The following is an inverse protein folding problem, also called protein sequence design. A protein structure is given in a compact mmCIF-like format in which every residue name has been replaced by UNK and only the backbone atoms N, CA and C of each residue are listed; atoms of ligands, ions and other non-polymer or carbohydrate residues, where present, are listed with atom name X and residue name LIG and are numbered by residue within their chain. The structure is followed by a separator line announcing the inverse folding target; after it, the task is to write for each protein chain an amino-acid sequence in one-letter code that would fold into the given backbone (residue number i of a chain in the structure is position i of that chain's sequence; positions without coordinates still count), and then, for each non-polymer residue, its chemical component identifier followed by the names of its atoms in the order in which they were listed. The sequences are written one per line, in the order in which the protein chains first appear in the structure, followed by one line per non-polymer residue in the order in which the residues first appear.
data_IF_470749822830
#
_entry.id   IF_470749822830
#
_cell.length_a   1.000
_cell.length_b   1.000
_cell.length_c   1.000
_cell.angle_alpha   90.00
_cell.angle_beta   90.00
_cell.angle_gamma   90.00
#
_symmetry.space_group_name_H-M   'P 1'
#
loop_
_entity.id
_entity.type
_entity.pdbx_description
1 polymer ?
#
# COMPACT_ATOMS: atom_id res chain seq x y z
N UNK A 1 -9.84 -4.70 -20.64
CA UNK A 1 -9.51 -3.15 -20.57
C UNK A 1 -8.05 -3.45 -20.99
N UNK A 2 -7.03 -2.76 -21.77
CA UNK A 2 -5.38 -2.66 -21.50
C UNK A 2 -4.92 -2.35 -20.49
N UNK A 3 -5.13 -1.41 -19.60
CA UNK A 3 -4.77 -0.95 -18.37
C UNK A 3 -4.60 -1.89 -17.31
N UNK A 4 -5.39 -3.06 -16.94
CA UNK A 4 -5.40 -3.69 -15.96
C UNK A 4 -3.59 -4.81 -16.08
N UNK A 5 -3.79 -4.66 -17.33
CA UNK A 5 -2.21 -5.60 -17.62
C UNK A 5 -0.95 -4.52 -17.30
N UNK A 6 -1.24 -3.60 -17.06
CA UNK A 6 -0.26 -2.41 -16.53
C UNK A 6 -0.25 -2.17 -15.10
N UNK A 7 -1.56 -1.94 -14.79
CA UNK A 7 -1.77 -1.81 -13.42
C UNK A 7 -1.37 -3.07 -12.37
N UNK A 8 -1.83 -4.58 -12.89
CA UNK A 8 -1.41 -5.28 -12.01
C UNK A 8 0.25 -5.52 -11.42
N UNK A 9 1.15 -5.64 -12.24
CA UNK A 9 2.54 -5.97 -11.91
C UNK A 9 3.17 -4.38 -10.99
N UNK A 10 2.40 -3.23 -11.34
CA UNK A 10 2.96 -1.94 -10.94
C UNK A 10 2.22 -1.58 -9.61
N UNK A 11 1.28 -2.39 -8.89
CA UNK A 11 0.71 -2.89 -7.87
C UNK A 11 1.23 -3.75 -6.99
N UNK A 12 1.56 -5.09 -7.98
CA UNK A 12 2.53 -5.83 -6.79
C UNK A 12 3.96 -5.35 -6.68
N UNK A 13 4.23 -4.62 -7.67
CA UNK A 13 5.65 -3.86 -7.29
C UNK A 13 5.55 -2.76 -5.91
N UNK A 14 4.15 -2.05 -5.82
CA UNK A 14 3.62 -1.59 -4.97
C UNK A 14 3.58 -1.82 -3.88
N UNK A 15 3.20 -2.93 -3.86
CA UNK A 15 2.57 -3.60 -2.21
C UNK A 15 4.11 -4.40 -1.85
N UNK A 16 5.03 -4.71 -2.82
CA UNK A 16 6.06 -5.60 -2.13
C UNK A 16 7.07 -4.04 -1.66
N UNK A 17 7.26 -3.32 -2.21
CA UNK A 17 8.10 -1.95 -1.83
C UNK A 17 7.45 -1.62 -0.37
N UNK A 18 6.29 -1.45 -0.25
CA UNK A 18 5.48 -1.03 0.67
C UNK A 18 5.73 -1.81 2.04
N UNK A 19 5.48 -3.23 1.70
CA UNK A 19 6.09 -4.64 2.92
C UNK A 19 7.24 -4.52 3.29
N UNK A 20 8.12 -4.22 1.72
CA UNK A 20 9.54 -3.90 2.29
C UNK A 20 10.15 -2.50 3.52
N UNK A 21 9.46 -1.90 3.20
CA UNK A 21 9.81 -0.53 4.35
C UNK A 21 9.12 -0.69 6.05
N UNK A 22 8.15 -1.06 5.61
CA UNK A 22 7.26 -2.00 6.75
C UNK A 22 7.91 -2.44 7.72
N UNK A 23 8.42 -4.10 6.76
CA UNK A 23 9.30 -4.59 7.63
C UNK A 23 10.71 -4.20 7.88
N UNK A 24 11.39 -2.95 7.22
CA UNK A 24 12.09 -2.33 7.61
C UNK A 24 12.10 -1.23 8.75
N UNK A 25 10.74 -0.52 9.56
CA UNK A 25 10.29 -0.25 10.53
C UNK A 25 10.35 -1.01 11.58
N UNK A 26 9.68 -2.59 11.60
CA UNK A 26 9.52 -3.69 12.46
C UNK A 26 11.49 -3.98 12.73
N UNK A 27 12.05 -3.65 11.93
CA UNK A 27 13.47 -4.22 12.12
C UNK A 27 14.33 -2.92 12.94
N UNK A 28 13.67 -1.85 12.82
CA UNK A 28 14.24 -0.55 13.44
C UNK A 28 15.65 -0.38 12.35
N UNK A 29 15.56 -0.41 11.06
CA UNK A 29 16.33 0.04 10.18
C UNK A 29 16.76 1.54 10.06
N UNK A 30 18.36 2.26 10.07
CA UNK A 30 18.28 3.43 9.82
C UNK A 30 17.76 4.34 8.59
N UNK A 31 17.87 3.17 7.14
CA UNK A 31 17.53 3.83 6.45
C UNK A 31 15.62 4.18 5.86
N UNK A 32 15.13 3.79 6.55
CA UNK A 32 13.58 3.76 6.73
C UNK A 32 13.01 4.92 7.65
N UNK A 33 13.98 6.00 8.46
CA UNK A 33 13.51 6.92 9.31
C UNK A 33 12.87 7.69 8.70
N UNK A 34 13.73 8.65 7.29
CA UNK A 34 12.69 9.77 7.02
C UNK A 34 11.87 8.93 5.94
N UNK A 35 11.88 7.85 5.76
CA UNK A 35 10.59 7.25 4.75
C UNK A 35 9.30 7.03 5.63
N UNK A 36 8.89 6.74 6.92
CA UNK A 36 7.93 6.32 7.90
C UNK A 36 8.24 7.01 8.37
N UNK A 37 6.70 7.81 9.17
CA UNK A 37 6.65 8.97 10.38
C UNK A 37 6.98 9.84 10.11
N UNK A 38 7.43 10.58 8.67
CA UNK A 38 7.84 11.69 8.68
C UNK A 38 9.62 11.84 9.03
N UNK A 39 10.11 10.73 9.74
CA UNK A 39 11.45 11.08 10.19
C UNK A 39 11.64 11.27 11.78
N UNK A 40 10.24 11.35 12.58
CA UNK A 40 10.21 11.52 13.72
C UNK A 40 10.82 10.94 14.85
N UNK A 41 11.07 9.70 14.69
CA UNK A 41 11.44 8.75 15.28
C UNK A 41 13.26 8.27 15.43
N UNK A 42 14.27 8.59 16.59
CA UNK A 42 15.59 8.55 15.83
C UNK A 42 15.48 6.84 16.38
N UNK A 43 14.36 6.23 17.46
CA UNK A 43 14.35 4.68 17.30
C UNK A 43 13.04 4.43 16.96
N UNK A 44 12.23 3.26 16.22
CA UNK A 44 10.98 2.94 16.06
C UNK A 44 10.53 2.49 17.76
N UNK A 45 9.78 3.24 18.37
CA UNK A 45 8.79 2.72 19.78
C UNK A 45 8.27 1.54 19.52
N UNK A 46 8.45 0.48 20.35
CA UNK A 46 8.18 -1.11 20.35
C UNK A 46 6.20 -1.13 19.41
N UNK A 47 5.79 -0.60 20.31
CA UNK A 47 4.31 0.07 20.10
C UNK A 47 4.23 -0.03 18.63
N UNK A 48 4.47 1.16 17.87
CA UNK A 48 4.62 1.10 16.01
C UNK A 48 5.31 0.00 15.44
N UNK A 49 6.30 -0.56 16.06
CA UNK A 49 6.81 -1.82 15.18
C UNK A 49 5.75 -2.67 15.09
N UNK A 50 5.14 -3.08 16.28
CA UNK A 50 3.87 -3.85 16.40
C UNK A 50 2.81 -3.61 15.22
N UNK A 51 2.54 -2.16 15.01
CA UNK A 51 1.77 -1.87 14.08
C UNK A 51 1.98 -2.06 12.83
N UNK A 52 3.28 -1.37 12.57
CA UNK A 52 3.68 -1.67 11.05
C UNK A 52 4.11 -3.01 10.86
N UNK A 53 3.92 -4.16 11.99
CA UNK A 53 4.26 -5.42 11.60
C UNK A 53 2.64 -6.06 11.23
N UNK A 54 1.33 -5.23 11.58
CA UNK A 54 0.18 -6.35 11.39
C UNK A 54 -0.09 -5.05 9.31
N UNK A 55 0.32 -4.44 9.93
CA UNK A 55 0.39 -3.97 8.54
C UNK A 55 1.32 -4.12 7.08
N UNK A 56 2.18 -5.14 7.50
CA UNK A 56 3.28 -5.50 6.60
C UNK A 56 2.65 -6.89 6.00
N UNK A 57 2.15 -7.75 7.20
CA UNK A 57 1.20 -9.05 6.86
C UNK A 57 -0.37 -8.69 6.00
N UNK A 58 -0.49 -7.31 6.14
CA UNK A 58 -1.88 -7.20 5.08
C UNK A 58 -1.29 -6.51 4.22
N UNK A 59 0.17 -6.27 4.06
CA UNK A 59 0.74 -5.72 2.65
C UNK A 59 0.66 -6.87 1.81
N UNK A 60 1.05 -8.13 2.40
CA UNK A 60 1.16 -9.84 2.02
C UNK A 60 0.06 -10.10 1.27
N UNK A 61 -1.40 -10.28 2.31
CA UNK A 61 -2.62 -10.42 2.17
C UNK A 61 -3.01 -9.54 0.69
N UNK A 62 -3.21 -8.51 0.76
CA UNK A 62 -3.57 -7.49 -0.52
C UNK A 62 -2.80 -8.07 -1.58
N UNK A 63 -1.65 -8.53 -1.88
CA UNK A 63 -0.50 -8.96 -2.92
C UNK A 63 -1.51 -10.17 -3.37
N UNK A 64 -1.33 -11.54 -2.34
CA UNK A 64 -2.24 -12.96 -2.86
C UNK A 64 -3.51 -12.12 -3.33
N UNK A 65 -4.43 -11.46 -2.73
CA UNK A 65 -5.95 -11.43 -2.66
C UNK A 65 -6.43 -10.56 -4.23
N UNK A 66 -5.26 -9.81 -4.63
CA UNK A 66 -4.99 -8.86 -6.13
C UNK A 66 -4.54 -10.31 -7.07
N UNK A 67 -3.58 -10.90 -6.53
CA UNK A 67 -3.54 -12.02 -8.04
C UNK A 67 -4.26 -13.01 -8.01
N UNK A 68 -4.95 -13.50 -6.74
CA UNK A 68 -6.21 -14.43 -6.92
C UNK A 68 -7.62 -13.94 -8.15
N UNK A 69 -7.52 -12.42 -7.63
CA UNK A 69 -9.16 -12.02 -7.90
C UNK A 69 -8.37 -10.77 -9.58
N UNK A 70 -7.19 -11.22 -10.14
CA UNK A 70 -7.37 -10.29 -11.49
C UNK A 70 -7.60 -10.69 -12.71
N UNK A 71 -8.20 -12.15 -12.39
CA UNK A 71 -8.48 -12.24 -14.05
C UNK A 71 -10.03 -12.70 -13.87
N UNK A 72 -10.61 -13.00 -12.77
CA UNK A 72 -12.06 -13.22 -12.46
C UNK A 72 -12.88 -12.17 -12.78
N UNK A 73 -14.50 -11.89 -12.90
CA UNK A 73 -15.18 -11.33 -12.41
C UNK A 73 -15.18 -10.85 -10.89
N UNK A 74 -15.38 -10.11 -10.19
CA UNK A 74 -15.36 -10.05 -8.83
C UNK A 74 -16.56 -10.12 -8.50
N UNK A 75 -16.83 -10.65 -7.29
CA UNK A 75 -18.03 -10.69 -6.30
C UNK A 75 -18.75 -9.50 -5.99
N UNK A 76 -20.01 -9.28 -5.64
CA UNK A 76 -20.72 -8.50 -4.65
C UNK A 76 -19.71 -7.76 -3.56
N UNK A 77 -19.31 -8.64 -2.82
CA UNK A 77 -18.42 -8.80 -1.82
C UNK A 77 -16.87 -8.20 -2.27
N UNK A 78 -16.68 -8.87 -3.14
CA UNK A 78 -15.04 -8.45 -3.49
C UNK A 78 -14.83 -6.66 -4.58
N UNK A 79 -15.81 -6.30 -5.17
CA UNK A 79 -16.44 -5.19 -5.49
C UNK A 79 -16.43 -4.37 -4.41
N UNK A 80 -17.03 -4.65 -2.94
CA UNK A 80 -17.59 -3.64 -2.03
C UNK A 80 -16.05 -3.33 -1.06
N UNK A 81 -15.27 -4.92 -1.11
CA UNK A 81 -13.93 -5.24 -0.22
C UNK A 81 -12.60 -3.59 -1.45
N UNK A 82 -13.04 -4.26 -3.07
CA UNK A 82 -11.62 -3.72 -3.65
C UNK A 82 -12.14 -1.83 -3.56
N UNK A 83 -13.54 -1.79 -3.13
CA UNK A 83 -14.04 0.20 -3.27
C UNK A 83 -12.96 0.51 -2.10
N UNK A 84 -13.36 -0.05 -1.05
CA UNK A 84 -12.96 0.39 0.63
C UNK A 84 -11.28 0.27 0.41
N UNK A 85 -10.74 -0.99 -0.16
CA UNK A 85 -9.02 -0.67 0.19
C UNK A 85 -8.51 0.24 -1.16
N UNK A 86 -9.70 0.40 -2.18
CA UNK A 86 -9.42 1.74 -2.96
C UNK A 86 -9.25 3.26 -2.25
N UNK A 87 -10.11 3.31 -1.36
CA UNK A 87 -10.62 5.05 -0.73
C UNK A 87 -9.47 4.30 0.49
N UNK A 88 -9.05 3.45 0.71
CA UNK A 88 -7.71 3.68 2.29
C UNK A 88 -6.49 4.19 1.29
N UNK A 89 -6.42 3.40 0.27
CA UNK A 89 -5.04 4.08 -0.42
C UNK A 89 -4.83 5.26 -1.35
N UNK A 90 -6.55 6.18 -1.45
CA UNK A 90 -6.43 7.51 -1.79
C UNK A 90 -5.96 8.31 -1.06
N UNK A 91 -7.28 7.89 0.52
CA UNK A 91 -6.04 9.03 2.35
C UNK A 91 -4.36 8.50 1.71
N UNK A 92 -4.32 7.39 2.11
CA UNK A 92 -2.89 7.19 2.15
C UNK A 92 -2.06 7.86 1.11
N UNK A 93 -2.45 7.83 0.00
CA UNK A 93 -1.71 8.78 -1.13
C UNK A 93 -1.76 10.77 -0.69
N UNK A 94 -2.79 10.72 -0.13
CA UNK A 94 -2.58 12.37 0.75
C UNK A 94 -2.01 12.24 1.42
N UNK A 95 -2.33 11.67 2.50
CA UNK A 95 -1.21 11.92 3.65
C UNK A 95 0.35 12.10 3.17
N UNK A 96 0.48 11.20 2.14
CA UNK A 96 2.30 10.75 1.81
C UNK A 96 2.55 12.48 0.82
N UNK A 97 1.81 13.02 0.37
CA UNK A 97 2.19 13.63 -0.30
C UNK A 97 1.94 15.27 0.14
N UNK A 98 1.39 15.65 1.61
CA UNK A 98 1.33 16.63 2.73
C UNK A 98 2.40 16.06 3.60
N UNK A 99 3.08 14.90 3.80
CA UNK A 99 4.20 15.00 4.36
C UNK A 99 5.23 15.73 4.00
N UNK A 100 5.91 16.06 5.55
CA UNK A 100 7.37 16.66 5.62
C UNK A 100 8.59 16.89 5.16
N UNK A 101 8.79 15.31 5.61
CA UNK A 101 9.18 14.44 4.76
C UNK A 101 9.43 14.25 3.17
N UNK A 102 10.72 14.64 2.47
CA UNK A 102 10.64 15.06 1.32
C UNK A 102 10.91 12.76 0.82
N UNK A 103 11.56 11.96 1.36
CA UNK A 103 11.67 10.65 1.57
C UNK A 103 10.00 9.93 1.71
N UNK A 104 9.07 10.60 2.18
CA UNK A 104 7.86 10.14 2.68
C UNK A 104 7.16 10.20 1.57
N UNK A 105 7.06 11.57 0.31
CA UNK A 105 6.63 12.10 -0.53
C UNK A 105 6.77 10.92 -1.49
N UNK A 106 7.78 10.33 -1.59
CA UNK A 106 8.17 9.20 -2.46
C UNK A 106 6.81 8.33 -2.44
N UNK A 107 6.47 7.64 -1.33
CA UNK A 107 5.67 6.81 -1.08
C UNK A 107 4.27 6.75 -1.62
N UNK A 108 4.17 8.52 -1.84
CA UNK A 108 2.42 8.69 -2.39
C UNK A 108 2.26 7.94 -3.88
N UNK A 109 3.43 7.43 -5.00
CA UNK A 109 3.63 7.03 -5.94
C UNK A 109 2.96 5.60 -6.25
N UNK A 110 3.64 4.93 -4.96
CA UNK A 110 3.15 3.21 -4.72
C UNK A 110 1.20 3.48 -4.13
N UNK A 111 1.15 4.63 -3.07
CA UNK A 111 -0.17 4.79 -2.95
C UNK A 111 -1.25 4.97 -4.20
N UNK A 112 -0.53 5.99 -4.82
CA UNK A 112 -1.95 6.03 -6.08
C UNK A 112 -2.07 5.40 -7.03
N UNK A 113 -1.05 4.56 -7.31
CA UNK A 113 -0.74 3.34 -8.22
C UNK A 113 -1.75 2.14 -7.75
N UNK A 114 -2.10 2.09 -5.95
CA UNK A 114 -2.75 0.98 -5.22
C UNK A 114 -3.76 1.61 -5.67
N UNK A 115 -4.88 2.61 -5.25
CA UNK A 115 -5.87 3.45 -5.02
C UNK A 115 -6.36 3.47 -6.87
N UNK A 116 -5.85 3.66 -7.80
CA UNK A 116 -6.28 3.70 -8.95
C UNK A 116 -6.69 1.79 -9.53
N UNK A 117 -5.96 1.42 -9.46
CA UNK A 117 -5.86 0.27 -9.13
C UNK A 117 -7.20 -0.63 -8.26
N UNK A 118 -7.53 -0.61 -7.36
CA UNK A 118 -8.31 -1.50 -6.73
C UNK A 118 -9.71 -0.48 -7.07
N UNK A 119 -10.02 0.57 -7.41
CA UNK A 119 -10.95 1.52 -7.78
C UNK A 119 -11.35 1.16 -9.22
N UNK A 120 -10.27 0.37 -9.67
CA UNK A 120 -11.05 0.10 -11.20
C UNK A 120 -11.23 -1.83 -11.85
N UNK A 121 -10.78 -2.05 -10.29
CA UNK A 121 -11.54 -3.18 -10.25
C UNK A 121 -12.70 -3.09 -9.70
N UNK A 122 -13.21 -2.36 -9.32
CA UNK A 122 -14.45 -2.29 -8.72
C UNK A 122 -15.77 -1.84 -10.33
N UNK A 123 -15.02 -1.46 -11.39
CA UNK A 123 -15.62 -1.93 -12.57
C UNK A 123 -15.66 -3.06 -12.82
N UNK A 124 -15.52 -3.92 -12.78
CA UNK A 124 -15.17 -5.12 -12.86
C UNK A 124 -16.22 -6.03 -12.48
N UNK A 125 -17.69 -5.43 -12.38
CA UNK A 125 -19.07 -6.57 -12.13
C UNK A 125 -19.52 -6.71 -13.19
#
# INVERSE_FOLDING_TARGET
MKSIRVLLPLSLISLSVNAIILLAVVLNMDWVKTRAAGGQFENFPVVIRIFYLFMFVLMIALAIWLWDNHKAELTTRGVKFARVVGFVFVLSTLTQLISRSADERWNAIPAATLAITFLSLTKRK
#
